data_IF_014415890467
#
_entry.id   IF_014415890467
#
_cell.length_a   1.000
_cell.length_b   1.000
_cell.length_c   1.000
_cell.angle_alpha   90.00
_cell.angle_beta   90.00
_cell.angle_gamma   90.00
#
_symmetry.space_group_name_H-M   'P 1'
#
loop_
_entity.id
_entity.type
_entity.pdbx_description
1 polymer ?
#
# COMPACT_ATOMS: atom_id res chain seq x y z
N UNK A 1 -11.53 -75.80 -12.05
CA UNK A 1 -12.14 -75.20 -10.76
C UNK A 1 -12.58 -73.73 -11.18
N UNK A 2 -13.93 -73.54 -11.41
CA UNK A 2 -14.45 -72.04 -12.05
C UNK A 2 -14.01 -70.67 -11.51
N UNK A 3 -13.54 -69.68 -12.56
CA UNK A 3 -13.49 -68.85 -12.02
C UNK A 3 -15.01 -67.99 -11.86
N UNK A 4 -15.06 -67.18 -10.51
CA UNK A 4 -15.62 -66.37 -10.22
C UNK A 4 -15.75 -64.85 -10.07
N UNK A 5 -16.37 -64.93 -11.16
CA UNK A 5 -16.48 -62.87 -11.36
C UNK A 5 -17.46 -62.50 -10.19
N UNK A 6 -17.21 -61.37 -9.76
CA UNK A 6 -17.58 -61.09 -9.06
C UNK A 6 -17.79 -59.28 -10.01
N UNK A 7 -18.79 -59.10 -10.09
CA UNK A 7 -18.99 -57.46 -10.65
C UNK A 7 -19.59 -56.97 -9.00
N UNK A 8 -19.20 -55.53 -9.17
CA UNK A 8 -19.56 -54.91 -7.96
C UNK A 8 -19.10 -53.40 -7.47
N UNK A 9 -19.46 -52.86 -8.92
CA UNK A 9 -20.19 -50.61 -8.96
C UNK A 9 -19.05 -50.32 -8.05
N UNK A 10 -18.43 -49.50 -9.49
CA UNK A 10 -18.43 -47.70 -9.31
C UNK A 10 -18.53 -47.02 -8.08
N UNK A 11 -17.78 -46.97 -6.91
CA UNK A 11 -17.37 -45.72 -6.62
C UNK A 11 -16.23 -45.08 -6.57
N UNK A 12 -16.10 -44.31 -7.47
CA UNK A 12 -15.16 -42.74 -7.69
C UNK A 12 -15.15 -42.17 -6.27
N UNK A 13 -14.92 -42.85 -5.32
CA UNK A 13 -14.36 -41.67 -3.77
C UNK A 13 -12.86 -41.02 -5.10
N UNK A 14 -13.06 -39.70 -5.46
CA UNK A 14 -12.10 -38.47 -5.51
C UNK A 14 -11.50 -38.35 -4.34
N UNK A 15 -10.78 -38.93 -3.83
CA UNK A 15 -9.93 -38.23 -2.43
C UNK A 15 -9.21 -36.90 -3.07
N UNK A 16 -10.03 -35.91 -2.84
CA UNK A 16 -9.29 -34.98 -3.31
C UNK A 16 -7.78 -34.62 -2.61
N UNK A 17 -6.76 -35.04 -3.11
CA UNK A 17 -5.68 -34.99 -2.94
C UNK A 17 -5.26 -32.99 -2.88
N UNK A 18 -5.41 -32.75 -1.18
CA UNK A 18 -5.41 -31.34 -1.14
C UNK A 18 -3.63 -31.41 -0.81
N UNK A 19 -3.01 -30.49 -1.76
CA UNK A 19 -1.56 -30.49 -1.69
C UNK A 19 -1.48 -29.85 -0.57
N UNK A 20 -1.13 -30.07 0.89
CA UNK A 20 -0.39 -29.66 1.95
C UNK A 20 1.01 -29.71 1.71
N UNK A 21 1.03 -28.26 1.11
CA UNK A 21 2.23 -27.54 1.07
C UNK A 21 2.12 -27.30 2.93
N UNK A 22 3.10 -27.53 3.70
CA UNK A 22 3.43 -26.97 5.34
C UNK A 22 3.07 -25.38 4.81
N UNK A 23 2.40 -24.52 4.82
CA UNK A 23 3.03 -22.86 5.05
C UNK A 23 3.98 -23.25 6.37
N UNK A 24 5.09 -23.29 6.27
CA UNK A 24 6.01 -22.89 7.66
C UNK A 24 5.11 -21.32 8.10
N UNK A 25 4.69 -22.01 9.46
CA UNK A 25 3.86 -21.21 10.18
C UNK A 25 5.09 -20.73 10.93
N UNK A 26 5.91 -19.76 10.62
CA UNK A 26 6.93 -18.83 11.25
C UNK A 26 6.25 -18.53 12.70
N UNK A 27 7.08 -19.12 13.15
CA UNK A 27 7.15 -19.22 14.97
C UNK A 27 6.51 -18.11 15.59
N UNK A 28 5.55 -17.29 16.29
CA UNK A 28 5.25 -16.39 17.03
C UNK A 28 6.50 -15.71 17.54
N UNK A 29 6.50 -14.43 17.35
CA UNK A 29 7.35 -13.03 18.13
C UNK A 29 6.60 -12.65 18.98
N UNK A 30 6.38 -12.74 19.94
CA UNK A 30 5.37 -11.90 20.83
C UNK A 30 6.13 -10.44 21.22
N UNK A 31 7.16 -10.34 21.60
CA UNK A 31 7.42 -9.17 21.58
C UNK A 31 7.53 -8.64 20.50
N UNK A 32 6.85 -8.22 19.55
CA UNK A 32 7.06 -7.75 18.07
C UNK A 32 5.90 -6.81 18.49
N UNK A 33 5.16 -7.50 19.05
CA UNK A 33 3.64 -6.71 19.46
C UNK A 33 4.09 -5.23 20.34
N UNK A 34 5.41 -5.40 20.96
CA UNK A 34 5.50 -4.29 22.21
C UNK A 34 6.64 -3.25 21.62
N UNK A 35 6.96 -3.03 20.46
CA UNK A 35 7.81 -2.06 20.27
C UNK A 35 7.60 -0.22 20.14
N UNK A 36 8.87 0.41 20.79
CA UNK A 36 8.65 2.06 21.19
C UNK A 36 8.04 2.87 20.26
N UNK A 37 8.57 2.38 18.72
CA UNK A 37 8.69 2.90 17.53
C UNK A 37 7.73 2.01 16.84
N UNK A 38 5.95 2.07 16.88
CA UNK A 38 5.54 1.43 15.98
C UNK A 38 5.42 1.30 14.65
N UNK A 39 6.19 2.30 13.79
CA UNK A 39 6.00 2.67 12.39
C UNK A 39 7.40 2.13 11.69
N UNK A 40 8.65 2.72 12.73
CA UNK A 40 10.03 1.64 12.07
C UNK A 40 10.51 0.34 12.83
N UNK A 41 9.34 -0.03 13.80
CA UNK A 41 9.75 -1.16 14.23
C UNK A 41 10.51 -1.47 15.04
N UNK A 42 11.28 -0.43 15.72
CA UNK A 42 12.28 -0.57 16.59
C UNK A 42 13.68 -1.24 15.94
N UNK A 43 13.54 -0.32 14.16
CA UNK A 43 15.54 -0.95 13.50
C UNK A 43 16.52 -0.28 14.20
N UNK A 44 17.02 -1.04 14.46
CA UNK A 44 18.55 -0.03 14.87
C UNK A 44 19.17 0.84 14.24
N UNK A 45 18.54 2.01 14.51
CA UNK A 45 19.52 2.94 13.74
C UNK A 45 19.28 4.42 14.54
N UNK A 46 20.65 5.01 14.65
CA UNK A 46 20.89 5.51 15.33
C UNK A 46 19.70 7.36 15.29
N UNK A 47 19.47 7.43 16.49
CA UNK A 47 18.73 9.02 16.52
C UNK A 47 19.04 10.13 15.78
N UNK A 48 20.52 10.23 15.47
CA UNK A 48 21.23 11.31 14.88
C UNK A 48 20.84 10.96 13.63
N UNK A 49 21.09 9.79 13.29
CA UNK A 49 20.65 9.58 11.37
C UNK A 49 19.38 9.67 11.38
N UNK A 50 17.86 9.89 12.35
CA UNK A 50 16.69 9.92 11.52
C UNK A 50 16.69 11.57 11.44
N UNK A 51 17.37 12.03 12.41
CA UNK A 51 17.27 13.82 12.43
C UNK A 51 16.77 14.41 11.33
N UNK A 52 17.40 13.95 10.14
CA UNK A 52 16.86 15.19 8.66
C UNK A 52 15.54 14.77 8.46
N UNK A 53 14.86 13.32 8.93
CA UNK A 53 13.69 12.99 8.46
C UNK A 53 12.49 13.64 9.54
N UNK A 54 12.68 13.68 10.44
CA UNK A 54 11.94 13.99 11.70
C UNK A 54 10.53 14.89 10.97
N UNK A 55 11.00 15.37 10.46
CA UNK A 55 9.77 16.62 10.02
C UNK A 55 8.69 15.27 9.22
N UNK A 56 8.84 14.26 8.68
CA UNK A 56 7.62 13.70 7.95
C UNK A 56 7.66 12.43 8.82
N UNK A 57 8.55 11.84 9.44
CA UNK A 57 8.58 10.66 10.08
C UNK A 57 7.60 10.67 11.89
N UNK A 58 7.85 12.14 12.06
CA UNK A 58 6.55 12.35 13.26
C UNK A 58 5.03 12.13 12.97
N UNK A 59 4.94 12.84 11.76
CA UNK A 59 3.39 12.83 11.35
C UNK A 59 3.10 10.73 11.12
N UNK A 60 3.92 10.23 10.39
CA UNK A 60 3.73 8.98 10.15
C UNK A 60 3.67 8.14 11.25
N UNK A 61 4.12 8.60 12.59
CA UNK A 61 4.16 7.62 13.24
C UNK A 61 3.35 7.68 14.45
N UNK A 62 2.55 9.04 14.55
CA UNK A 62 1.13 10.03 14.50
C UNK A 62 0.06 8.88 13.77
N UNK A 63 0.19 8.70 12.66
CA UNK A 63 -0.49 7.80 11.85
C UNK A 63 -0.56 6.35 12.60
N UNK A 64 0.03 5.73 12.43
CA UNK A 64 0.34 4.58 13.13
C UNK A 64 -0.28 4.50 14.32
N UNK A 65 -0.19 5.03 15.21
CA UNK A 65 -1.39 5.39 16.32
C UNK A 65 -3.04 5.53 16.51
N UNK A 66 -3.38 6.68 15.92
CA UNK A 66 -4.11 6.54 14.79
C UNK A 66 -5.04 5.26 14.36
N UNK A 67 -4.47 5.27 13.76
CA UNK A 67 -5.19 3.93 12.62
C UNK A 67 -5.35 2.65 13.25
N UNK A 68 -4.36 2.45 14.22
CA UNK A 68 -4.09 1.83 15.20
C UNK A 68 -4.20 1.86 16.65
N UNK A 69 -4.97 2.20 17.19
CA UNK A 69 -5.60 2.32 18.42
C UNK A 69 -5.91 0.82 19.70
N UNK A 70 -5.24 1.27 20.84
CA UNK A 70 -5.49 0.44 21.78
C UNK A 70 -6.38 0.07 22.03
N UNK A 71 -7.63 0.86 21.78
CA UNK A 71 -8.98 0.56 21.95
C UNK A 71 -9.58 1.06 20.82
N UNK A 72 -10.84 0.35 20.16
CA UNK A 72 -11.58 0.51 19.58
C UNK A 72 -12.89 0.44 19.76
N UNK A 73 -13.77 1.69 19.90
CA UNK A 73 -14.91 1.88 20.12
C UNK A 73 -15.68 2.06 18.87
N UNK A 74 -16.86 0.27 18.84
CA UNK A 74 -17.65 -0.06 18.17
C UNK A 74 -18.95 1.00 18.09
N UNK A 75 -19.69 1.63 17.13
CA UNK A 75 -20.88 1.76 16.96
C UNK A 75 -21.44 1.57 15.50
N UNK A 76 -22.57 1.90 15.32
CA UNK A 76 -23.55 1.86 14.10
C UNK A 76 -22.68 2.33 12.39
N UNK A 77 -21.91 3.22 12.61
CA UNK A 77 -21.66 4.15 11.89
C UNK A 77 -19.82 3.83 11.88
N UNK A 78 -19.21 3.40 13.12
CA UNK A 78 -17.84 2.61 13.14
C UNK A 78 -18.13 1.38 13.42
N UNK A 79 -17.96 0.12 12.66
CA UNK A 79 -18.40 -1.25 12.45
C UNK A 79 -16.87 -2.25 12.37
N UNK A 80 -15.63 -1.24 12.30
CA UNK A 80 -14.60 -1.87 12.22
C UNK A 80 -13.87 -2.09 12.98
N UNK A 81 -13.79 -3.02 13.38
CA UNK A 81 -12.68 -3.83 14.72
C UNK A 81 -11.28 -3.59 14.65
N UNK A 82 -10.71 -3.44 15.91
CA UNK A 82 -9.26 -3.78 15.85
C UNK A 82 -9.14 -5.46 15.56
N UNK A 83 -9.92 -6.20 15.57
CA UNK A 83 -9.35 -7.67 14.96
C UNK A 83 -9.50 -7.23 13.38
N UNK A 84 -10.45 -6.48 12.72
CA UNK A 84 -10.20 -6.52 11.38
C UNK A 84 -9.36 -5.76 11.06
N UNK A 85 -9.26 -4.78 11.72
CA UNK A 85 -7.80 -3.13 10.89
C UNK A 85 -6.68 -4.15 11.19
N UNK A 86 -6.12 -5.23 12.59
CA UNK A 86 -5.01 -5.72 12.70
C UNK A 86 -4.73 -7.15 11.66
N UNK A 87 -5.92 -7.40 10.97
CA UNK A 87 -5.96 -8.40 10.06
C UNK A 87 -6.00 -7.85 8.79
N UNK A 88 -6.59 -7.31 8.44
CA UNK A 88 -6.40 -5.71 7.43
C UNK A 88 -4.76 -5.71 7.17
N UNK A 89 -4.35 -5.09 8.51
CA UNK A 89 -2.92 -4.56 8.38
C UNK A 89 -1.73 -6.11 7.84
N UNK A 90 -2.12 -6.90 8.76
CA UNK A 90 -0.98 -8.18 8.84
C UNK A 90 -1.56 -8.77 7.12
N UNK A 91 -2.56 -8.85 6.49
CA UNK A 91 -2.78 -9.61 5.07
C UNK A 91 -1.69 -8.66 4.15
N UNK A 92 -1.92 -7.25 4.44
CA UNK A 92 -1.53 -6.31 3.20
C UNK A 92 0.53 -6.62 3.26
N UNK A 93 0.75 -6.34 4.94
CA UNK A 93 2.05 -6.73 5.36
C UNK A 93 2.46 -7.65 4.64
N UNK A 94 1.66 -9.23 4.74
CA UNK A 94 2.30 -10.24 3.91
C UNK A 94 2.36 -10.06 2.53
N UNK A 95 1.66 -8.98 1.81
CA UNK A 95 1.84 -9.10 0.69
C UNK A 95 3.00 -8.37 0.02
N UNK A 96 3.17 -7.30 0.84
CA UNK A 96 4.60 -6.56 0.60
C UNK A 96 5.71 -7.35 1.14
N UNK A 97 5.80 -8.72 2.00
CA UNK A 97 6.46 -9.84 2.14
C UNK A 97 7.76 -9.30 3.32
N UNK A 98 7.69 -7.97 3.84
CA UNK A 98 8.67 -7.54 4.66
C UNK A 98 8.07 -8.17 5.86
N UNK A 99 8.87 -9.07 6.52
CA UNK A 99 8.75 -9.68 7.90
C UNK A 99 8.79 -9.28 9.12
N UNK A 100 9.37 -8.25 9.45
CA UNK A 100 9.04 -7.82 10.71
C UNK A 100 7.76 -7.05 11.04
N UNK A 101 7.24 -6.40 9.77
CA UNK A 101 6.30 -6.26 10.06
C UNK A 101 5.15 -7.31 10.29
N UNK A 102 5.21 -8.24 9.42
CA UNK A 102 4.32 -9.74 9.71
C UNK A 102 4.09 -10.18 11.28
N UNK A 103 5.63 -10.05 11.42
CA UNK A 103 5.44 -10.65 12.81
C UNK A 103 5.10 -9.26 13.81
N UNK A 104 4.97 -8.11 13.61
CA UNK A 104 4.42 -7.14 14.30
C UNK A 104 3.26 -7.28 14.59
N UNK A 105 2.36 -7.52 12.99
CA UNK A 105 1.44 -7.36 13.12
C UNK A 105 0.39 -8.19 13.38
N UNK A 106 0.97 -9.74 13.05
CA UNK A 106 0.94 -11.06 13.81
C UNK A 106 0.46 -10.84 15.03
N UNK A 107 1.38 -10.51 15.92
CA UNK A 107 2.13 -10.38 17.34
C UNK A 107 0.41 -9.32 17.92
N UNK A 108 0.34 -8.56 17.22
CA UNK A 108 -0.42 -7.61 17.74
C UNK A 108 -2.45 -8.31 17.49
N UNK A 109 -2.33 -9.02 16.77
CA UNK A 109 -3.69 -9.75 16.22
C UNK A 109 -4.08 -11.13 17.30
N UNK A 110 -3.18 -11.64 17.42
CA UNK A 110 -3.05 -12.45 18.30
C UNK A 110 -3.71 -12.40 19.47
N UNK A 111 -3.64 -11.58 20.54
CA UNK A 111 -4.44 -11.40 22.01
C UNK A 111 -5.91 -10.71 21.41
N UNK A 112 -6.24 -10.30 20.12
CA UNK A 112 -7.34 -9.64 19.97
C UNK A 112 -8.84 -10.88 19.72
N UNK A 113 -10.30 -10.98 20.42
CA UNK A 113 -11.00 -11.61 20.42
C UNK A 113 -11.29 -11.79 18.95
N UNK A 114 -11.16 -12.96 18.06
CA UNK A 114 -11.52 -13.42 16.96
C UNK A 114 -12.90 -12.96 16.64
N UNK A 115 -13.15 -13.08 15.24
CA UNK A 115 -14.20 -12.90 15.05
C UNK A 115 -15.20 -13.75 15.69
N UNK A 116 -16.41 -13.67 15.72
CA UNK A 116 -17.54 -14.85 15.84
C UNK A 116 -17.73 -16.04 15.06
N UNK A 117 -18.14 -17.24 15.21
CA UNK A 117 -18.20 -18.55 14.29
C UNK A 117 -19.38 -18.30 13.09
N UNK A 118 -20.20 -17.17 13.62
CA UNK A 118 -21.32 -16.90 12.52
C UNK A 118 -20.28 -17.09 10.94
N UNK A 119 -21.88 -17.70 10.12
CA UNK A 119 -21.69 -17.44 8.51
C UNK A 119 -21.00 -16.13 8.13
N UNK A 120 -21.93 -15.45 8.81
CA UNK A 120 -21.99 -13.81 8.23
C UNK A 120 -20.86 -12.94 8.73
N UNK A 121 -19.99 -13.47 10.12
CA UNK A 121 -18.74 -12.61 10.11
C UNK A 121 -17.60 -13.40 9.78
N UNK A 122 -17.55 -14.85 9.37
CA UNK A 122 -16.50 -15.10 8.49
C UNK A 122 -16.45 -14.80 6.94
N UNK A 123 -17.64 -14.74 6.61
CA UNK A 123 -17.83 -14.39 5.04
C UNK A 123 -17.59 -12.81 5.15
N UNK A 124 -17.67 -11.99 5.87
CA UNK A 124 -17.31 -9.92 6.44
C UNK A 124 -15.59 -9.98 6.41
N UNK A 125 -14.94 -10.76 7.11
CA UNK A 125 -13.70 -11.17 7.03
C UNK A 125 -13.28 -11.29 6.13
N UNK A 126 -13.99 -12.77 5.01
CA UNK A 126 -13.39 -13.47 3.75
C UNK A 126 -13.18 -12.06 2.61
N UNK A 127 -14.16 -11.39 2.93
CA UNK A 127 -14.43 -10.38 1.56
C UNK A 127 -13.23 -9.39 1.94
N UNK A 128 -13.36 -8.46 3.21
CA UNK A 128 -11.98 -7.76 3.53
C UNK A 128 -10.93 -8.17 3.22
N UNK A 129 -10.46 -9.25 3.72
CA UNK A 129 -9.11 -9.77 3.44
C UNK A 129 -8.61 -10.09 1.97
N UNK A 130 -10.17 -10.89 1.43
CA UNK A 130 -9.64 -10.53 -0.02
C UNK A 130 -9.38 -9.57 -0.67
N UNK A 131 -10.44 -8.44 -0.78
CA UNK A 131 -10.40 -6.80 -0.95
C UNK A 131 -8.88 -6.32 -0.65
N UNK A 132 -8.31 -6.11 0.54
CA UNK A 132 -7.21 -5.48 1.17
C UNK A 132 -6.11 -6.35 0.37
N UNK A 133 -6.04 -7.96 -0.12
CA UNK A 133 -4.99 -8.67 -0.90
C UNK A 133 -5.20 -7.71 -2.26
N UNK A 134 -6.20 -7.63 -2.88
CA UNK A 134 -5.90 -6.74 -3.86
C UNK A 134 -5.78 -5.99 -4.28
N UNK A 135 -6.16 -4.57 -3.63
CA UNK A 135 -5.51 -3.41 -3.42
C UNK A 135 -4.31 -3.42 -3.11
N UNK A 136 -3.84 -4.00 -2.07
CA UNK A 136 -2.45 -4.19 -1.59
C UNK A 136 -1.36 -4.76 -3.11
N UNK A 137 -1.81 -5.20 -3.80
CA UNK A 137 -0.58 -6.83 -4.55
C UNK A 137 -1.25 -5.89 -6.15
N UNK A 138 -2.67 -5.71 -6.73
CA UNK A 138 -3.40 -5.60 -8.28
C UNK A 138 -4.28 -4.54 -8.14
N UNK A 139 -4.04 -3.02 -7.64
CA UNK A 139 -4.69 -2.17 -7.10
C UNK A 139 -5.68 -1.60 -8.48
N UNK A 140 -5.08 -1.88 -9.64
CA UNK A 140 -6.24 -1.71 -10.80
C UNK A 140 -6.81 -2.62 -11.15
N UNK A 141 -7.23 -3.68 -10.58
CA UNK A 141 -8.62 -4.50 -10.51
C UNK A 141 -9.50 -3.87 -9.53
N UNK A 142 -9.35 -3.17 -8.90
CA UNK A 142 -10.24 -2.84 -7.75
C UNK A 142 -11.34 -1.55 -8.52
N UNK A 143 -12.64 -1.77 -8.51
CA UNK A 143 -13.85 -1.38 -9.56
C UNK A 143 -14.96 -1.10 -8.27
N UNK A 144 -15.37 -0.80 -8.80
CA UNK A 144 -17.16 -0.38 -8.77
C UNK A 144 -17.84 -2.13 -7.68
N UNK A 145 -17.75 -2.46 -8.59
CA UNK A 145 -17.92 -4.49 -7.61
C UNK A 145 -17.35 -4.52 -6.52
N UNK A 146 -15.95 -4.54 -6.30
CA UNK A 146 -15.21 -4.68 -4.92
C UNK A 146 -15.94 -3.46 -3.93
N UNK A 147 -16.32 -2.58 -4.24
CA UNK A 147 -16.99 -1.73 -2.90
C UNK A 147 -18.05 -2.17 -2.88
N UNK A 148 -18.79 -2.70 -3.50
CA UNK A 148 -20.34 -2.87 -3.74
C UNK A 148 -20.28 -4.15 -2.77
N UNK A 149 -19.59 -5.04 -2.51
CA UNK A 149 -19.08 -6.20 -1.87
C UNK A 149 -19.08 -5.86 -0.48
N UNK A 150 -18.23 -5.30 -0.53
CA UNK A 150 -17.82 -4.63 1.01
C UNK A 150 -19.19 -4.29 1.75
N UNK A 151 -19.88 -3.37 0.76
CA UNK A 151 -21.29 -2.89 1.36
C UNK A 151 -21.86 -3.75 2.09
N UNK A 152 -22.08 -4.79 1.19
CA UNK A 152 -22.78 -5.95 1.04
C UNK A 152 -22.83 -6.90 2.83
N UNK A 153 -21.21 -6.79 2.91
CA UNK A 153 -21.06 -7.14 3.96
C UNK A 153 -20.95 -6.10 5.60
N UNK A 154 -21.69 -5.20 5.32
CA UNK A 154 -21.98 -4.43 6.55
C UNK A 154 -20.78 -3.08 6.47
N UNK A 155 -20.02 -3.01 5.78
CA UNK A 155 -18.81 -2.00 5.70
C UNK A 155 -19.45 -0.69 5.87
N UNK A 156 -19.54 0.32 6.43
CA UNK A 156 -20.13 1.80 6.67
C UNK A 156 -19.56 2.30 5.63
N UNK A 157 -19.79 3.67 5.23
CA UNK A 157 -18.65 4.53 4.19
C UNK A 157 -17.47 4.78 5.08
N UNK A 158 -17.52 5.27 6.18
CA UNK A 158 -16.50 5.65 7.39
C UNK A 158 -15.52 4.66 7.48
N UNK A 159 -15.76 2.70 7.26
CA UNK A 159 -15.08 2.23 7.68
C UNK A 159 -14.58 1.73 6.74
N UNK A 160 -15.06 1.95 5.10
CA UNK A 160 -14.17 1.72 4.03
C UNK A 160 -13.72 2.39 3.48
N UNK A 161 -13.78 3.95 3.87
CA UNK A 161 -12.13 5.00 4.01
C UNK A 161 -11.20 4.54 5.11
N UNK A 162 -11.89 3.77 5.99
CA UNK A 162 -10.49 3.68 7.49
C UNK A 162 -10.20 2.75 6.55
N UNK A 163 -10.43 2.10 6.01
CA UNK A 163 -10.07 0.30 5.68
C UNK A 163 -8.75 0.57 4.65
N UNK A 164 -9.22 1.73 3.35
CA UNK A 164 -8.53 2.53 2.42
C UNK A 164 -7.40 3.20 3.11
N UNK A 165 -7.62 3.63 4.34
CA UNK A 165 -6.48 3.90 4.66
C UNK A 165 -5.58 3.65 5.26
N UNK A 166 -5.74 2.27 6.05
CA UNK A 166 -5.36 1.27 6.67
C UNK A 166 -4.49 0.78 5.77
N UNK A 167 -4.55 -0.14 4.20
CA UNK A 167 -4.29 -0.25 3.34
C UNK A 167 -3.11 0.37 2.84
N UNK A 168 -3.29 1.64 2.30
CA UNK A 168 -2.12 2.48 1.88
C UNK A 168 -1.29 2.94 2.92
N UNK A 169 -1.99 2.98 4.35
CA UNK A 169 -0.51 3.26 5.15
C UNK A 169 0.20 2.31 5.56
N UNK A 170 0.01 0.90 5.36
CA UNK A 170 0.53 -0.24 5.76
C UNK A 170 1.80 -0.55 4.66
N UNK A 171 1.29 -0.16 3.07
CA UNK A 171 1.87 0.00 1.72
C UNK A 171 2.82 0.88 2.06
N UNK A 172 2.59 1.77 2.45
CA UNK A 172 4.05 3.12 3.25
C UNK A 172 4.61 2.51 4.28
N UNK A 173 4.52 1.91 5.30
CA UNK A 173 4.81 1.52 5.96
C UNK A 173 5.80 0.57 5.77
N UNK A 174 5.66 -0.54 4.88
CA UNK A 174 6.23 -1.35 4.23
C UNK A 174 7.67 -0.88 3.34
N UNK A 175 7.43 -0.27 2.72
CA UNK A 175 8.46 0.61 2.01
C UNK A 175 9.35 1.04 3.22
N UNK A 176 8.97 1.88 3.34
CA UNK A 176 9.44 2.87 4.58
C UNK A 176 11.14 1.76 5.63
N UNK A 177 9.82 0.71 6.35
CA UNK A 177 10.79 0.14 6.65
C UNK A 177 11.71 -0.46 6.09
N UNK A 178 12.06 -1.36 4.77
CA UNK A 178 12.67 -2.13 3.73
C UNK A 178 13.82 -1.21 3.32
N UNK A 179 13.25 0.29 3.17
CA UNK A 179 14.01 1.45 2.49
C UNK A 179 15.37 1.41 3.94
N UNK A 180 15.16 1.94 5.12
CA UNK A 180 15.52 2.27 6.30
C UNK A 180 16.48 1.22 6.68
N UNK A 181 16.09 -0.14 6.19
CA UNK A 181 16.61 -1.69 6.63
C UNK A 181 17.80 -1.67 5.55
N UNK A 182 17.49 -1.42 4.12
CA UNK A 182 18.72 -1.24 3.10
C UNK A 182 19.81 -0.35 3.73
N UNK A 183 19.26 0.98 4.07
CA UNK A 183 20.43 2.20 3.73
C UNK A 183 21.23 1.96 4.96
N UNK A 184 20.90 1.19 6.20
CA UNK A 184 21.55 0.54 7.13
C UNK A 184 22.45 -0.80 7.45
N UNK A 185 22.33 -1.51 5.73
CA UNK A 185 22.66 -2.72 6.24
C UNK A 185 22.14 -3.94 6.23
N UNK A 186 21.11 -3.53 7.29
CA UNK A 186 20.03 -4.91 8.09
C UNK A 186 19.23 -5.91 6.59
N UNK A 187 19.47 -6.84 6.51
CA UNK A 187 18.33 -7.80 5.52
C UNK A 187 17.25 -7.66 5.83
N UNK A 188 16.95 -7.83 4.50
CA UNK A 188 15.22 -7.71 4.59
C UNK A 188 14.93 -9.45 4.45
N UNK A 189 14.39 -9.75 5.64
CA UNK A 189 13.82 -11.10 5.44
C UNK A 189 12.80 -11.64 5.11
N UNK A 190 12.87 -12.16 3.86
CA UNK A 190 12.17 -12.06 2.84
C UNK A 190 11.31 -13.39 3.36
N UNK A 191 9.69 -13.30 2.86
CA UNK A 191 8.43 -14.55 3.02
C UNK A 191 8.86 -15.39 1.75
N UNK A 192 9.54 -16.50 1.58
CA UNK A 192 9.41 -17.14 0.39
C UNK A 192 8.32 -17.39 -0.47
N UNK A 193 8.31 -17.50 -1.88
CA UNK A 193 6.85 -17.73 -2.57
C UNK A 193 6.20 -16.65 -2.88
N UNK A 194 6.59 -15.28 -2.66
CA UNK A 194 6.25 -14.19 -2.90
C UNK A 194 6.00 -13.39 -4.06
N UNK A 195 5.48 -13.79 -4.99
CA UNK A 195 5.47 -12.91 -6.48
C UNK A 195 5.83 -11.81 -6.66
N UNK A 196 6.65 -10.80 -7.59
CA UNK A 196 6.90 -9.19 -7.76
C UNK A 196 5.72 -8.78 -8.09
N UNK A 197 4.94 -7.79 -7.57
CA UNK A 197 4.12 -7.19 -8.41
C UNK A 197 4.28 -6.99 -9.65
N UNK A 198 3.36 -7.05 -10.39
CA UNK A 198 3.57 -6.58 -11.83
C UNK A 198 2.94 -5.29 -12.56
N UNK A 199 3.26 -4.65 -13.46
CA UNK A 199 3.01 -3.28 -14.02
C UNK A 199 1.67 -3.97 -14.20
N UNK A 200 0.75 -2.89 -13.84
CA UNK A 200 -0.72 -2.48 -14.69
C UNK A 200 -0.93 -2.25 -16.16
N UNK A 201 -1.88 -2.74 -17.05
CA UNK A 201 -1.86 -2.88 -18.24
C UNK A 201 -1.57 -1.20 -18.65
N UNK A 202 -1.05 -1.43 -19.96
CA UNK A 202 -0.43 0.22 -20.31
C UNK A 202 -1.82 0.77 -20.88
N UNK A 203 -2.69 0.29 -21.27
CA UNK A 203 -3.82 0.82 -22.22
C UNK A 203 -4.72 1.59 -22.02
N UNK A 204 -4.88 1.72 -20.31
CA UNK A 204 -5.80 2.80 -19.77
C UNK A 204 -4.98 4.09 -19.84
N UNK A 205 -3.80 3.82 -20.02
CA UNK A 205 -2.67 5.50 -19.69
C UNK A 205 -3.11 6.07 -21.23
N UNK A 206 -3.42 5.29 -22.07
CA UNK A 206 -3.66 6.36 -23.47
C UNK A 206 -4.49 7.27 -23.18
N UNK A 207 -5.82 7.18 -22.37
CA UNK A 207 -6.86 8.13 -21.81
C UNK A 207 -5.72 9.45 -21.37
N UNK A 208 -5.45 10.13 -21.90
CA UNK A 208 -4.79 11.73 -20.93
C UNK A 208 -5.34 12.89 -20.40
N UNK A 209 -6.86 12.77 -21.17
CA UNK A 209 -7.45 13.34 -20.30
C UNK A 209 -8.68 13.21 -19.36
N UNK A 210 -9.02 11.61 -19.07
CA UNK A 210 -9.44 11.27 -18.49
C UNK A 210 -9.18 11.53 -16.62
N UNK A 211 -10.24 12.15 -16.00
CA UNK A 211 -10.58 12.81 -14.64
C UNK A 211 -11.06 11.98 -13.86
N UNK A 212 -10.61 11.90 -12.23
CA UNK A 212 -11.15 11.13 -11.32
C UNK A 212 -12.43 11.41 -11.00
N UNK A 213 -13.69 11.20 -10.54
CA UNK A 213 -14.75 11.10 -9.50
C UNK A 213 -14.75 10.39 -8.69
N UNK A 214 -15.12 11.29 -7.54
CA UNK A 214 -15.97 10.25 -6.21
C UNK A 214 -16.80 9.17 -6.95
N UNK A 215 -15.90 7.61 -6.06
CA UNK A 215 -17.37 6.38 -5.66
C UNK A 215 -18.93 7.34 -5.15
N UNK A 216 -19.57 6.53 -5.76
CA UNK A 216 -21.28 7.43 -5.16
C UNK A 216 -20.75 6.85 -3.59
N UNK A 217 -20.48 6.74 -2.39
CA UNK A 217 -20.54 6.56 -1.04
C UNK A 217 -21.87 7.55 -0.49
N UNK A 218 -22.54 6.44 0.25
CA UNK A 218 -23.51 7.32 1.31
C UNK A 218 -22.83 8.28 1.76
N UNK A 219 -23.27 9.69 1.94
CA UNK A 219 -22.50 10.68 2.65
C UNK A 219 -23.01 10.50 3.77
N UNK A 220 -22.69 10.30 4.88
CA UNK A 220 -23.11 10.97 6.13
C UNK A 220 -22.86 12.32 6.35
N UNK A 221 -23.95 12.85 6.45
CA UNK A 221 -23.87 14.28 6.67
C UNK A 221 -23.28 14.76 7.67
N UNK A 222 -21.86 14.90 7.67
CA UNK A 222 -21.09 15.60 8.61
C UNK A 222 -21.37 16.93 8.73
N UNK A 223 -21.82 17.65 9.56
CA UNK A 223 -22.02 19.16 10.04
C UNK A 223 -20.90 20.11 9.58
N UNK A 224 -19.65 19.58 9.27
CA UNK A 224 -18.48 21.11 9.13
C UNK A 224 -17.90 21.01 8.00
N UNK A 225 -18.79 21.26 7.16
CA UNK A 225 -18.16 21.87 5.52
C UNK A 225 -17.85 22.81 5.97
N UNK A 226 -17.99 23.85 6.69
CA UNK A 226 -17.64 25.14 6.83
C UNK A 226 -16.14 25.42 7.34
N UNK A 227 -14.99 24.81 8.03
CA UNK A 227 -13.78 24.67 8.72
C UNK A 227 -13.02 24.23 7.52
N UNK A 228 -13.81 23.43 6.32
CA UNK A 228 -12.71 22.73 5.63
C UNK A 228 -12.47 23.49 4.19
N UNK A 229 -12.76 25.06 3.91
CA UNK A 229 -13.30 25.75 3.10
C UNK A 229 -11.97 26.76 3.42
N UNK A 230 -11.61 27.05 4.60
CA UNK A 230 -10.15 28.01 4.79
C UNK A 230 -8.61 27.07 4.64
N UNK A 231 -8.79 25.59 4.58
CA UNK A 231 -7.34 24.89 4.63
C UNK A 231 -6.95 24.30 3.54
N UNK A 232 -5.84 25.17 3.50
CA UNK A 232 -5.18 24.72 2.40
C UNK A 232 -4.46 23.57 1.91
N UNK A 233 -4.91 22.09 1.38
CA UNK A 233 -4.60 20.99 0.85
C UNK A 233 -3.69 20.90 0.27
N UNK A 234 -3.09 20.04 -0.04
CA UNK A 234 -1.56 19.51 -1.59
C UNK A 234 -2.78 19.09 -2.53
N UNK A 235 -2.50 19.32 -3.67
CA UNK A 235 -2.97 19.00 -5.21
C UNK A 235 -3.40 18.02 -4.80
N UNK A 236 -2.75 16.80 -4.46
CA UNK A 236 -2.21 15.42 -4.79
C UNK A 236 -3.68 14.59 -3.52
N UNK A 237 -4.26 15.68 -2.67
CA UNK A 237 -5.47 15.41 -1.66
C UNK A 237 -6.81 16.02 -2.05
N UNK A 238 -6.69 17.14 -3.15
CA UNK A 238 -7.66 17.70 -3.04
C UNK A 238 -9.27 17.34 -3.63
N UNK A 239 -9.09 16.17 -4.79
CA UNK A 239 -10.18 15.25 -4.84
C UNK A 239 -10.81 14.76 -4.14
N UNK A 240 -9.82 14.00 -2.81
CA UNK A 240 -9.94 13.23 -1.65
C UNK A 240 -10.72 14.03 -1.06
N UNK A 241 -10.17 15.08 -0.12
CA UNK A 241 -10.79 15.44 0.82
C UNK A 241 -12.74 15.62 1.05
N UNK A 242 -13.30 15.33 0.46
CA UNK A 242 -14.23 15.65 0.83
C UNK A 242 -14.81 13.73 1.19
N UNK A 243 -14.05 12.97 0.66
CA UNK A 243 -13.89 11.65 1.45
C UNK A 243 -13.45 11.38 2.66
N UNK A 244 -12.23 12.04 2.64
CA UNK A 244 -11.27 12.04 3.63
C UNK A 244 -11.62 12.63 4.81
N UNK A 245 -12.72 13.44 4.89
CA UNK A 245 -12.90 14.45 5.97
C UNK A 245 -13.54 13.51 6.84
N UNK A 246 -14.40 12.44 6.60
CA UNK A 246 -14.59 11.22 7.94
C UNK A 246 -13.85 11.00 8.71
N UNK A 247 -12.56 11.46 8.72
CA UNK A 247 -11.49 11.18 9.87
C UNK A 247 -10.57 12.72 9.47
N UNK A 248 -11.18 13.81 10.21
CA UNK A 248 -10.37 14.81 10.03
C UNK A 248 -8.58 14.75 10.72
N UNK A 249 -8.50 13.90 11.98
CA UNK A 249 -7.21 13.80 12.90
C UNK A 249 -6.52 12.74 11.48
N UNK A 250 -7.25 11.64 10.63
CA UNK A 250 -5.95 11.50 9.78
C UNK A 250 -5.68 12.45 8.48
N UNK A 251 -6.55 12.87 7.95
CA UNK A 251 -6.92 14.13 7.05
C UNK A 251 -5.61 14.69 7.10
N UNK A 252 -5.71 15.46 8.48
CA UNK A 252 -4.48 16.64 9.01
C UNK A 252 -3.18 16.16 9.17
N UNK A 253 -3.09 14.73 9.04
CA UNK A 253 -1.41 14.12 10.01
C UNK A 253 -1.19 13.88 8.25
N UNK A 254 -1.90 13.51 7.42
CA UNK A 254 -1.78 12.91 6.10
C UNK A 254 -1.22 13.75 5.37
N UNK A 255 -2.08 15.35 5.46
CA UNK A 255 -1.73 16.67 4.99
C UNK A 255 -0.30 16.80 5.33
N UNK A 256 -0.02 16.79 6.14
CA UNK A 256 1.72 17.07 7.29
C UNK A 256 2.30 16.49 6.69
N UNK A 257 2.02 15.02 6.00
CA UNK A 257 3.13 13.72 6.07
C UNK A 257 3.36 14.18 4.46
N UNK A 258 2.75 14.33 3.61
CA UNK A 258 3.03 14.43 2.29
C UNK A 258 3.71 16.63 2.20
N UNK A 259 2.79 16.98 2.49
CA UNK A 259 3.87 18.43 2.97
C UNK A 259 5.58 18.31 3.64
N UNK A 260 5.85 18.11 4.34
CA UNK A 260 7.13 17.36 5.10
C UNK A 260 7.35 16.82 4.14
N UNK A 261 7.38 15.51 3.46
CA UNK A 261 8.14 14.56 2.82
C UNK A 261 8.53 15.89 1.23
N UNK A 262 7.73 16.35 0.57
CA UNK A 262 7.97 17.54 -0.15
C UNK A 262 8.41 18.32 0.02
N UNK A 263 9.16 19.04 1.22
CA UNK A 263 9.82 20.08 1.59
C UNK A 263 11.39 19.37 2.12
N UNK A 264 11.88 18.88 0.95
CA UNK A 264 13.28 18.39 0.98
C UNK A 264 14.23 18.59 -0.32
N UNK A 265 15.31 18.94 -0.58
CA UNK A 265 16.34 19.19 -1.45
C UNK A 265 15.95 18.12 -2.50
N UNK A 266 15.05 17.31 -2.77
CA UNK A 266 15.24 16.47 -3.67
C UNK A 266 14.60 17.15 -4.75
N UNK A 267 15.60 17.13 -6.14
CA UNK A 267 14.80 17.81 -7.33
C UNK A 267 13.13 17.43 -7.49
N UNK A 268 12.23 18.47 -7.94
CA UNK A 268 10.70 18.83 -8.67
C UNK A 268 11.17 17.46 -9.67
N UNK A 269 11.80 17.22 -10.37
CA UNK A 269 11.78 16.10 -11.61
C UNK A 269 12.06 15.03 -10.53
N UNK A 270 12.92 14.97 -10.33
CA UNK A 270 12.97 13.36 -9.40
C UNK A 270 11.43 13.14 -8.99
N UNK A 271 11.21 14.19 -7.90
CA UNK A 271 9.39 13.31 -7.69
C UNK A 271 8.17 13.29 -8.38
N UNK A 272 8.43 13.90 -9.66
CA UNK A 272 7.57 14.15 -10.36
C UNK A 272 7.81 12.65 -11.45
N UNK A 273 9.08 12.75 -11.62
CA UNK A 273 9.69 10.98 -12.61
C UNK A 273 9.12 9.67 -11.44
N UNK A 274 9.39 9.67 -9.73
CA UNK A 274 8.94 8.59 -9.23
C UNK A 274 7.19 8.61 -8.80
N UNK A 275 6.52 9.81 -8.57
CA UNK A 275 4.77 9.78 -8.92
C UNK A 275 4.32 9.12 -10.00
N UNK A 276 5.06 9.38 -11.20
CA UNK A 276 4.24 8.90 -12.54
C UNK A 276 5.19 7.23 -12.70
N UNK A 277 5.89 6.76 -12.46
CA UNK A 277 6.40 5.39 -12.54
C UNK A 277 5.85 4.96 -11.41
N UNK A 278 5.21 5.47 -9.91
CA UNK A 278 4.86 4.50 -8.97
C UNK A 278 3.17 4.37 -9.22
N UNK A 279 2.73 5.91 -10.01
CA UNK A 279 1.32 5.58 -11.03
C UNK A 279 1.38 4.57 -12.04
N UNK A 280 2.24 4.68 -12.67
CA UNK A 280 2.19 3.42 -13.87
C UNK A 280 2.26 2.17 -13.12
N UNK A 281 2.55 1.87 -12.05
CA UNK A 281 3.14 0.41 -11.76
C UNK A 281 1.57 0.26 -11.30
N UNK A 282 0.76 0.83 -10.37
CA UNK A 282 -0.13 0.69 -9.27
C UNK A 282 -1.75 0.84 -10.34
N UNK A 283 -1.35 1.37 -11.32
CA UNK A 283 -2.55 1.26 -12.46
C UNK A 283 -3.34 2.78 -12.51
N UNK A 284 -3.08 3.76 -11.13
CA UNK A 284 -3.49 4.82 -11.29
C UNK A 284 -3.24 5.62 -12.12
N UNK A 285 -4.10 5.85 -12.81
CA UNK A 285 -4.55 7.10 -14.07
C UNK A 285 -4.70 8.21 -14.22
N UNK A 286 -5.39 8.78 -12.60
CA UNK A 286 -5.49 9.95 -12.40
C UNK A 286 -4.55 10.49 -11.79
N UNK A 287 -3.88 9.92 -10.91
CA UNK A 287 -2.44 10.39 -10.61
C UNK A 287 -1.80 10.53 -11.39
N UNK A 288 -1.43 9.40 -12.32
CA UNK A 288 -0.74 9.31 -13.52
C UNK A 288 -1.20 10.91 -14.46
N UNK A 289 -1.52 10.80 -14.87
CA UNK A 289 -2.63 12.11 -15.33
C UNK A 289 -2.23 13.32 -14.82
N UNK A 290 -2.89 13.77 -13.70
CA UNK A 290 -2.30 14.98 -13.08
C UNK A 290 -1.08 15.38 -12.82
N UNK A 291 -0.05 14.38 -12.26
CA UNK A 291 1.40 14.56 -12.77
C UNK A 291 1.92 14.81 -13.91
N UNK A 292 1.30 13.87 -15.03
CA UNK A 292 1.72 14.25 -16.53
C UNK A 292 1.38 16.26 -17.11
N UNK A 293 -0.03 16.22 -16.41
CA UNK A 293 -0.31 17.41 -16.41
C UNK A 293 0.64 19.37 -16.30
N UNK A 294 1.30 18.70 -15.28
CA UNK A 294 2.30 19.23 -14.44
C UNK A 294 3.68 19.31 -15.09
N UNK A 295 4.40 17.91 -15.34
CA UNK A 295 5.20 18.14 -15.29
C UNK A 295 5.82 18.23 -16.47
N UNK A 296 6.05 19.16 -17.43
CA UNK A 296 5.96 19.48 -19.23
C UNK A 296 7.60 18.87 -19.22
N UNK A 297 8.24 18.96 -18.21
CA UNK A 297 9.83 18.49 -18.61
C UNK A 297 9.81 17.26 -18.72
N UNK A 298 9.33 16.32 -18.36
CA UNK A 298 9.02 14.94 -18.57
C UNK A 298 8.09 14.44 -19.88
N UNK A 299 7.91 15.20 -20.40
CA UNK A 299 6.98 14.84 -21.83
C UNK A 299 7.40 13.53 -22.48
N UNK A 300 8.92 13.41 -22.53
CA UNK A 300 9.13 12.71 -23.24
C UNK A 300 9.20 10.89 -22.65
N UNK A 301 9.48 10.95 -21.43
CA UNK A 301 9.09 9.91 -20.67
C UNK A 301 7.93 9.88 -20.20
N UNK A 302 6.71 10.72 -20.01
CA UNK A 302 5.34 10.60 -19.58
C UNK A 302 4.98 9.31 -21.36
N UNK A 303 5.44 10.31 -22.13
CA UNK A 303 5.22 9.50 -23.58
C UNK A 303 5.14 7.85 -23.62
N UNK A 304 6.81 7.77 -22.66
CA UNK A 304 7.27 6.40 -22.84
C UNK A 304 6.83 5.54 -21.89
N UNK A 305 6.40 6.23 -21.02
CA UNK A 305 5.75 5.03 -19.37
C UNK A 305 4.47 5.03 -20.21
N UNK A 306 3.40 5.59 -21.12
CA UNK A 306 2.40 5.46 -21.82
C UNK A 306 2.61 4.01 -22.40
N UNK A 307 3.81 3.57 -22.87
CA UNK A 307 3.89 2.53 -23.68
C UNK A 307 3.81 1.15 -22.47
N UNK A 308 3.74 -0.14 -23.34
CA UNK A 308 4.24 -1.54 -22.76
C UNK A 308 5.70 -1.46 -21.99
N UNK A 309 5.53 -2.24 -21.03
CA UNK A 309 7.09 -2.53 -20.43
C UNK A 309 7.94 -2.55 -21.18
N UNK A 310 7.96 -3.34 -22.09
CA UNK A 310 9.23 -3.37 -22.82
C UNK A 310 10.26 -2.24 -23.47
N UNK A 311 9.43 -1.65 -23.96
CA UNK A 311 9.88 0.01 -24.42
C UNK A 311 10.40 0.69 -23.54
N UNK A 312 9.68 0.83 -22.35
CA UNK A 312 10.72 0.98 -20.91
C UNK A 312 11.97 0.63 -20.60
N UNK A 313 11.85 -0.90 -20.61
CA UNK A 313 12.78 -1.37 -20.20
C UNK A 313 14.13 -1.14 -21.50
N UNK A 314 13.72 -1.18 -23.28
CA UNK A 314 14.92 -0.84 -23.97
C UNK A 314 15.29 0.86 -23.53
N UNK A 315 14.62 1.25 -23.15
CA UNK A 315 14.91 2.75 -22.83
C UNK A 315 16.14 3.29 -21.72
N UNK A 316 15.34 2.39 -20.81
CA UNK A 316 16.52 1.70 -19.44
C UNK A 316 17.85 2.04 -19.56
N UNK A 317 17.97 0.73 -21.11
CA UNK A 317 18.95 0.48 -20.85
C UNK A 317 20.15 1.61 -22.16
N UNK A 318 19.28 2.54 -22.25
CA UNK A 318 20.39 3.58 -22.90
C UNK A 318 20.39 4.88 -22.09
N UNK A 319 19.83 4.87 -20.94
CA UNK A 319 19.79 5.67 -20.13
C UNK A 319 20.48 5.50 -18.97
N UNK A 320 21.81 5.76 -18.44
CA UNK A 320 22.24 4.34 -17.62
C UNK A 320 22.06 5.46 -16.08
N UNK A 321 22.14 6.98 -16.13
CA UNK A 321 21.61 7.76 -15.15
C UNK A 321 20.38 8.06 -14.45
N UNK A 322 19.09 8.16 -15.50
CA UNK A 322 18.08 7.53 -14.82
C UNK A 322 17.18 6.61 -14.80
N UNK A 323 17.83 5.23 -15.35
CA UNK A 323 17.55 4.18 -14.77
C UNK A 323 18.13 3.88 -13.23
N UNK A 324 19.13 4.18 -12.74
CA UNK A 324 19.23 4.14 -11.24
C UNK A 324 18.13 4.48 -10.70
N UNK A 325 17.83 5.79 -10.65
CA UNK A 325 16.72 6.47 -9.84
C UNK A 325 15.32 5.69 -10.27
N UNK A 326 14.85 5.46 -11.17
CA UNK A 326 14.19 4.72 -12.05
C UNK A 326 13.51 3.19 -11.35
N UNK A 327 14.80 2.86 -11.45
CA UNK A 327 15.45 0.78 -10.46
C UNK A 327 14.90 1.12 -9.30
N UNK A 328 15.61 1.68 -8.80
CA UNK A 328 15.21 2.11 -6.99
C UNK A 328 13.70 2.32 -6.80
N UNK A 329 13.06 3.60 -7.27
CA UNK A 329 11.20 3.53 -7.30
C UNK A 329 10.46 1.96 -7.45
N UNK A 330 11.02 1.67 -8.41
CA UNK A 330 10.42 0.39 -9.25
C UNK A 330 10.57 -0.70 -8.36
N UNK A 331 11.63 -0.96 -7.98
CA UNK A 331 12.14 -2.56 -6.91
C UNK A 331 11.10 -2.09 -5.54
N UNK A 332 10.72 -0.79 -5.22
CA UNK A 332 10.49 -0.34 -4.04
C UNK A 332 9.05 -0.65 -4.32
N UNK A 333 8.50 0.12 -4.92
CA UNK A 333 7.11 -0.30 -5.58
C UNK A 333 6.95 -1.86 -5.23
N UNK A 334 7.61 -2.18 -6.09
CA UNK A 334 7.01 -3.65 -6.65
C UNK A 334 7.24 -4.88 -5.82
N UNK A 335 8.63 -5.10 -5.13
CA UNK A 335 9.12 -5.72 -4.16
C UNK A 335 10.05 -5.26 -2.91
N UNK A 336 9.65 -4.49 -2.00
CA UNK A 336 9.95 -4.20 -0.90
C UNK A 336 11.03 -5.36 0.40
N UNK A 337 10.48 -6.32 0.02
CA UNK A 337 10.72 -7.27 0.42
C UNK A 337 12.50 -8.17 -0.09
N UNK A 338 12.56 -7.25 -1.43
CA UNK A 338 13.83 -7.65 -2.13
C UNK A 338 14.39 -6.10 -2.29
N UNK A 339 14.10 -4.82 -1.48
CA UNK A 339 14.65 -4.17 -1.19
C UNK A 339 15.90 -4.15 -0.65
N UNK A 340 17.34 -3.44 -1.14
CA UNK A 340 18.76 -3.34 -0.65
C UNK A 340 19.93 -2.65 -0.55
N UNK A 341 20.70 -2.21 0.05
CA UNK A 341 21.87 -1.51 -0.08
C UNK A 341 22.06 -1.41 -1.92
N UNK A 342 22.07 -2.28 -2.16
CA UNK A 342 22.77 -2.54 -3.75
C UNK A 342 21.72 -1.56 -4.99
N UNK A 343 20.61 -1.01 -4.32
CA UNK A 343 19.89 -0.72 -5.12
C UNK A 343 19.87 0.90 -4.64
N UNK A 344 20.47 1.33 -3.31
CA UNK A 344 20.72 2.54 -3.06
C UNK A 344 22.12 2.78 -3.22
N UNK A 345 22.97 2.20 -3.06
CA UNK A 345 24.76 2.07 -3.53
C UNK A 345 24.51 3.14 -4.82
N UNK A 346 24.17 3.20 -6.10
CA UNK A 346 24.51 3.50 -7.59
C UNK A 346 23.42 4.70 -7.55
N UNK A 347 22.58 5.44 -6.77
CA UNK A 347 22.04 6.61 -5.89
C UNK A 347 23.13 7.21 -5.63
N UNK A 348 23.81 7.15 -4.78
CA UNK A 348 25.20 7.66 -4.37
C UNK A 348 26.34 7.79 -4.77
N UNK A 349 26.41 6.97 -5.50
CA UNK A 349 27.56 6.99 -6.81
C UNK A 349 27.65 7.69 -7.51
N UNK A 350 26.06 8.44 -8.24
CA UNK A 350 26.11 9.75 -8.78
C UNK A 350 25.95 11.20 -7.92
N UNK A 351 26.05 11.15 -6.54
CA UNK A 351 26.31 12.24 -5.98
C UNK A 351 24.89 12.64 -5.26
N UNK A 352 23.88 11.78 -5.09
CA UNK A 352 22.29 12.13 -4.63
C UNK A 352 22.76 11.57 -2.99
N UNK A 353 22.40 12.72 -2.43
CA UNK A 353 23.00 12.54 -0.53
C UNK A 353 21.43 11.34 -0.39
N UNK A 354 21.89 10.58 1.26
CA UNK A 354 21.51 10.09 1.54
C UNK A 354 20.06 10.61 2.12
N UNK A 355 19.91 11.75 2.41
CA UNK A 355 19.05 12.54 2.39
C UNK A 355 17.68 12.55 1.37
N UNK A 356 18.45 13.00 0.23
CA UNK A 356 17.56 13.00 -0.64
C UNK A 356 17.27 11.61 -1.58
N UNK A 357 17.89 10.57 -1.21
CA UNK A 357 17.63 9.03 -2.15
C UNK A 357 16.63 8.93 -0.94
N UNK A 358 16.35 9.17 0.28
CA UNK A 358 15.38 8.71 0.96
C UNK A 358 14.44 9.68 1.09
N UNK A 359 14.30 11.18 0.82
CA UNK A 359 13.11 11.68 1.19
C UNK A 359 12.28 11.05 -0.48
N UNK A 360 13.01 10.85 -1.43
CA UNK A 360 12.26 10.28 -2.88
C UNK A 360 12.06 9.03 -2.43
N UNK A 361 12.71 8.54 -1.81
CA UNK A 361 11.97 6.79 -1.89
C UNK A 361 10.50 6.68 -1.01
N UNK A 362 10.47 7.44 0.06
CA UNK A 362 9.39 7.98 0.59
C UNK A 362 8.20 8.45 0.29
N UNK A 363 8.80 9.52 -0.63
CA UNK A 363 7.59 9.41 -1.39
C UNK A 363 7.33 8.60 -2.80
N UNK A 364 8.07 7.90 -2.75
CA UNK A 364 7.36 7.02 -4.28
C UNK A 364 6.39 6.08 -3.23
N UNK A 365 6.57 5.75 -2.13
CA UNK A 365 5.76 5.25 -0.83
C UNK A 365 4.65 5.81 -0.71
N UNK A 366 4.46 6.96 -0.56
CA UNK A 366 3.54 8.06 -0.44
C UNK A 366 2.80 8.15 -1.72
N UNK A 367 3.38 8.06 -2.84
CA UNK A 367 2.63 8.25 -4.34
C UNK A 367 1.38 6.95 -4.57
N UNK A 368 2.13 5.86 -4.00
CA UNK A 368 1.79 4.07 -3.31
C UNK A 368 0.53 4.30 -2.45
N UNK A 369 0.37 5.14 -1.77
CA UNK A 369 -1.43 5.22 -0.95
C UNK A 369 -1.41 6.25 -1.43
N UNK A 370 -1.69 7.60 -2.12
CA UNK A 370 -1.86 8.35 -2.99
C UNK A 370 -2.81 7.45 -4.18
N UNK A 371 -2.16 6.68 -4.84
CA UNK A 371 -2.87 5.50 -5.83
C UNK A 371 -3.90 4.53 -5.25
N UNK A 372 -3.59 3.91 -4.49
CA UNK A 372 -5.10 3.64 -3.86
C UNK A 372 -6.18 4.00 -2.97
N UNK A 373 -5.71 4.79 -2.71
CA UNK A 373 -6.86 5.77 -2.21
C UNK A 373 -7.75 6.01 -3.80
N UNK A 374 -7.36 6.79 -4.88
CA UNK A 374 -7.82 7.18 -6.09
C UNK A 374 -8.52 6.13 -6.56
N UNK A 375 -7.83 4.44 -6.92
CA UNK A 375 -8.39 3.44 -7.29
C UNK A 375 -9.69 3.46 -6.23
N UNK A 376 -9.18 2.98 -4.72
CA UNK A 376 -10.26 2.48 -4.07
C UNK A 376 -11.43 3.13 -3.79
N UNK A 377 -11.69 4.96 -4.02
CA UNK A 377 -12.31 5.44 -3.93
C UNK A 377 -13.41 6.01 -4.85
N UNK A 378 -12.56 5.68 -5.62
CA UNK A 378 -13.78 6.76 -7.23
C UNK A 378 -13.36 5.57 -8.27
N UNK A 379 -13.70 6.25 -9.60
CA UNK A 379 -13.49 5.77 -10.93
C UNK A 379 -12.44 7.05 -11.90
N UNK A 380 -11.72 6.58 -12.84
CA UNK A 380 -11.64 7.48 -14.15
C UNK A 380 -11.64 7.04 -15.45
N UNK A 381 -12.60 8.07 -15.68
CA UNK A 381 -13.31 8.58 -16.83
C UNK A 381 -12.86 9.80 -17.85
#
# INVERSE_FOLDING_TARGET
MEQRRIEGKSHWYHETQSSKHPQDILPLVPEAAHVDDCFLLDLAIPDDALLPFQSWLTPARKLAQVLFPVHVNLNQMHTFSAYERMSTALTVAQVYGVQRLCNHYAARLTPLPGPDSSRESNHRLAQITQYARQLASSPDVIGARDRQHLDAVGLTTSDSILMNQIIGFVGFQARTVALFQAWFGHPVRRIPGLDIQQFAHASPFSATNATWHAAPFPIEKYHSQDETTARHFPDELQALVPLLIHSPVILDLFTTLISSTRRSAVPVRAFSLAALMTSRINGSVACFNEQAHTANELANVIALLRQEERELQRWEQRHPVERVTLQAVQWLTRAPDRFSAALLTPLFDQGISSEQAINLLAWSGLCGWLNRLKIALGETY
#
